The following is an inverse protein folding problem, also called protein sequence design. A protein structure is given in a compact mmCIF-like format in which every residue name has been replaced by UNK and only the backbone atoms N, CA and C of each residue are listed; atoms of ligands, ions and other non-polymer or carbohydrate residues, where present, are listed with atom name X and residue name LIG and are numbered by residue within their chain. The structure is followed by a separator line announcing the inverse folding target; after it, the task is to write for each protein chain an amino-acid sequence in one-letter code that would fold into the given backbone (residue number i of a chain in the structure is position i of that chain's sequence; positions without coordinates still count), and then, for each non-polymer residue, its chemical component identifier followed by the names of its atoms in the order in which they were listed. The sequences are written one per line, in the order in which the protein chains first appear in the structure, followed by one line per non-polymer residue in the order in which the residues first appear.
data_IF_476530477997
#
_entry.id   IF_476530477997
#
_cell.length_a   1.000
_cell.length_b   1.000
_cell.length_c   1.000
_cell.angle_alpha   90.00
_cell.angle_beta   90.00
_cell.angle_gamma   90.00
#
_symmetry.space_group_name_H-M   'P 1'
#
loop_
_entity.id
_entity.type
_entity.pdbx_description
1 polymer ?
#
# COMPACT_ATOMS: atom_id res chain seq x y z
N UNK A 1 -2.73 16.10 -3.28
CA UNK A 1 -0.93 15.35 -2.20
C UNK A 1 -0.89 13.92 -2.64
N UNK A 2 -2.00 13.28 -2.28
CA UNK A 2 -2.19 11.53 -2.40
C UNK A 2 -1.46 10.84 -3.71
N UNK A 3 -1.05 11.40 -4.60
CA UNK A 3 -1.10 10.57 -5.87
C UNK A 3 0.73 10.49 -5.50
N UNK A 4 1.13 11.76 -4.79
CA UNK A 4 2.56 11.82 -5.27
C UNK A 4 3.77 10.57 -4.04
N UNK A 5 2.53 10.24 -3.19
CA UNK A 5 3.03 9.45 -1.82
C UNK A 5 3.24 7.86 -2.87
N UNK A 6 1.69 8.00 -3.59
CA UNK A 6 1.39 6.65 -4.31
C UNK A 6 2.78 6.53 -5.12
N UNK A 7 2.95 7.35 -5.89
CA UNK A 7 4.09 6.61 -7.05
C UNK A 7 5.58 6.65 -5.76
N UNK A 8 5.66 7.02 -5.02
CA UNK A 8 7.03 6.77 -4.27
C UNK A 8 6.65 5.59 -3.51
N UNK A 9 5.60 4.81 -2.65
CA UNK A 9 5.38 3.59 -2.05
C UNK A 9 5.57 2.83 -3.24
N UNK A 10 4.99 2.65 -4.43
CA UNK A 10 4.93 1.96 -5.71
C UNK A 10 6.73 1.56 -5.89
N UNK A 11 7.99 2.96 -6.08
CA UNK A 11 9.19 3.05 -6.77
C UNK A 11 10.13 2.39 -5.39
N UNK A 12 9.57 2.26 -4.10
CA UNK A 12 10.08 1.96 -2.86
C UNK A 12 9.88 0.55 -3.27
N UNK A 13 8.70 -0.31 -3.50
CA UNK A 13 8.32 -1.72 -4.01
C UNK A 13 9.03 -2.26 -4.42
N UNK A 14 9.36 -1.50 -6.19
CA UNK A 14 10.11 -1.68 -7.39
C UNK A 14 11.51 -1.95 -6.99
N UNK A 15 12.15 -1.16 -5.84
CA UNK A 15 12.89 -1.05 -5.70
C UNK A 15 13.55 -2.04 -4.94
N UNK A 16 13.02 -2.33 -3.82
CA UNK A 16 12.93 -3.38 -2.61
C UNK A 16 13.05 -4.96 -3.70
N UNK A 17 11.83 -5.34 -4.42
CA UNK A 17 11.44 -6.15 -5.47
C UNK A 17 12.86 -6.29 -6.09
N UNK A 18 13.47 -5.49 -6.92
CA UNK A 18 14.34 -5.49 -7.73
C UNK A 18 15.88 -6.15 -7.15
N UNK A 19 16.24 -5.46 -5.91
CA UNK A 19 17.39 -5.38 -5.05
C UNK A 19 16.92 -7.27 -4.74
N UNK A 20 15.96 -7.67 -3.60
CA UNK A 20 15.76 -9.27 -3.86
C UNK A 20 15.77 -10.17 -4.82
N UNK A 21 15.58 -9.37 -6.06
CA UNK A 21 15.22 -10.47 -6.92
C UNK A 21 16.89 -10.92 -7.68
N UNK A 22 17.50 -9.94 -7.45
CA UNK A 22 19.44 -9.87 -7.70
C UNK A 22 19.58 -10.60 -7.33
N UNK A 23 19.89 -10.51 -5.85
CA UNK A 23 19.84 -11.67 -4.50
C UNK A 23 19.39 -12.56 -4.61
N UNK A 24 18.06 -12.92 -4.93
CA UNK A 24 17.85 -14.12 -4.92
C UNK A 24 18.57 -15.28 -6.34
N UNK A 25 19.18 -14.70 -7.79
CA UNK A 25 19.50 -14.99 -8.79
C UNK A 25 20.90 -14.29 -9.31
N UNK A 26 22.07 -14.60 -8.39
CA UNK A 26 23.13 -14.15 -8.64
C UNK A 26 24.04 -14.84 -9.75
N UNK A 27 23.57 -15.83 -10.32
CA UNK A 27 23.84 -16.29 -11.68
C UNK A 27 23.38 -15.33 -12.82
N UNK A 28 22.05 -14.71 -12.45
CA UNK A 28 21.34 -13.96 -13.80
C UNK A 28 20.82 -12.34 -13.49
N UNK A 29 21.47 -11.94 -12.90
CA UNK A 29 20.86 -10.64 -12.27
C UNK A 29 20.15 -10.06 -12.51
N UNK A 30 20.11 -10.10 -14.22
CA UNK A 30 19.09 -8.93 -15.48
C UNK A 30 17.90 -9.61 -15.40
N UNK A 31 17.48 -11.13 -15.17
CA UNK A 31 16.57 -11.88 -15.36
C UNK A 31 16.12 -11.97 -13.87
N UNK A 32 17.03 -11.69 -12.82
CA UNK A 32 16.32 -11.60 -11.27
C UNK A 32 15.99 -10.35 -10.94
N UNK A 33 17.06 -9.58 -11.32
CA UNK A 33 16.26 -8.12 -11.18
C UNK A 33 14.79 -7.62 -11.77
N UNK A 34 14.33 -8.13 -13.56
CA UNK A 34 13.15 -7.86 -14.18
C UNK A 34 12.00 -8.90 -13.22
N UNK A 35 12.26 -9.78 -12.89
CA UNK A 35 11.58 -10.21 -12.15
C UNK A 35 10.85 -9.94 -10.77
N UNK A 36 12.10 -9.47 -9.65
CA UNK A 36 12.10 -9.02 -8.78
C UNK A 36 11.15 -7.50 -8.69
N UNK A 37 11.38 -6.70 -9.91
CA UNK A 37 10.91 -5.53 -9.88
C UNK A 37 9.22 -5.82 -10.83
N UNK A 38 9.06 -6.58 -11.03
CA UNK A 38 7.34 -6.95 -11.65
C UNK A 38 6.71 -7.43 -10.37
N UNK A 39 7.76 -8.38 -9.74
CA UNK A 39 6.99 -8.83 -8.10
C UNK A 39 6.77 -7.10 -7.50
N UNK A 40 7.49 -6.66 -6.99
CA UNK A 40 7.36 -5.44 -6.30
C UNK A 40 6.33 -4.75 -6.87
N UNK A 41 6.61 -4.20 -8.14
CA UNK A 41 4.84 -3.60 -8.80
C UNK A 41 3.84 -3.99 -8.33
N UNK A 42 4.05 -5.64 -8.52
CA UNK A 42 2.71 -6.46 -8.52
C UNK A 42 2.29 -6.27 -6.78
N UNK A 43 3.50 -6.45 -6.10
CA UNK A 43 2.70 -6.54 -4.42
C UNK A 43 2.52 -4.94 -4.19
N UNK A 44 2.87 -4.17 -4.56
CA UNK A 44 2.87 -2.43 -3.82
C UNK A 44 1.38 -2.30 -4.73
N UNK A 45 1.09 -2.50 -5.43
CA UNK A 45 -0.47 -2.39 -6.23
C UNK A 45 -1.22 -3.05 -5.42
N UNK A 46 -1.28 -3.67 -5.03
CA UNK A 46 -2.12 -4.84 -4.16
C UNK A 46 -2.34 -4.78 -2.91
N UNK A 47 -0.64 -3.99 -2.25
CA UNK A 47 -0.87 -3.33 -0.79
C UNK A 47 -1.38 -1.96 -0.66
N UNK A 48 -0.89 -1.04 -1.85
CA UNK A 48 -1.79 0.01 -1.46
C UNK A 48 -3.44 0.01 -1.89
N UNK A 49 -3.98 -0.69 -2.75
CA UNK A 49 -5.38 -0.69 -3.14
C UNK A 49 -6.05 -0.84 -1.47
N UNK A 50 -5.40 -2.44 -1.65
CA UNK A 50 -5.76 -3.06 0.23
C UNK A 50 -6.03 -1.89 1.22
N UNK A 51 -4.96 -0.67 1.24
CA UNK A 51 -4.94 0.25 2.03
C UNK A 51 -5.94 1.22 1.78
N UNK A 52 -5.87 1.71 0.43
CA UNK A 52 -7.33 2.42 0.27
C UNK A 52 -8.30 1.65 0.55
N UNK A 53 -8.43 0.71 0.34
CA UNK A 53 -9.87 -0.20 0.45
C UNK A 53 -10.51 0.31 2.36
N UNK A 54 -9.17 -0.81 2.86
CA UNK A 54 -9.58 -0.33 4.39
C UNK A 54 -9.61 1.08 5.01
N UNK A 55 -8.74 1.73 4.08
CA UNK A 55 -8.99 3.37 4.62
C UNK A 55 -10.09 4.18 4.26
N UNK A 56 -10.57 3.93 3.16
CA UNK A 56 -12.34 3.88 2.78
C UNK A 56 -13.08 3.62 3.61
N UNK A 57 -13.08 2.35 4.32
CA UNK A 57 -13.93 2.25 4.97
C UNK A 57 -13.52 3.05 6.61
N UNK A 58 -14.46 4.11 6.43
CA UNK A 58 -14.55 4.49 7.87
C UNK A 58 -15.52 3.66 9.09
N UNK A 59 -13.76 3.35 9.64
CA UNK A 59 -14.34 2.39 11.13
C UNK A 59 -15.80 3.36 11.47
N UNK A 60 -16.89 2.59 12.38
CA UNK A 60 -18.14 3.20 12.03
C UNK A 60 -18.01 3.65 13.55
N UNK A 61 -17.24 3.73 14.15
CA UNK A 61 -16.59 4.20 15.52
C UNK A 61 -16.92 5.69 15.57
N UNK A 62 -16.28 6.63 15.19
CA UNK A 62 -16.75 7.94 14.61
C UNK A 62 -17.29 8.46 13.63
N UNK A 63 -18.27 7.72 12.80
CA UNK A 63 -19.12 8.06 12.18
C UNK A 63 -19.86 9.13 12.97
N UNK A 64 -20.81 10.21 12.06
CA UNK A 64 -21.36 11.08 12.73
C UNK A 64 -23.10 10.49 12.88
N UNK A 65 -22.86 9.30 12.64
CA UNK A 65 -24.47 8.72 12.38
C UNK A 65 -24.50 7.69 13.29
N UNK A 66 -23.18 7.54 14.27
CA UNK A 66 -23.97 6.28 15.18
C UNK A 66 -25.10 6.64 16.36
N UNK A 67 -25.53 6.34 16.24
CA UNK A 67 -27.14 6.49 17.07
C UNK A 67 -26.21 6.96 18.63
N UNK A 68 -24.70 6.59 19.04
CA UNK A 68 -24.30 7.02 20.21
C UNK A 68 -23.21 7.81 20.38
N UNK A 69 -23.58 8.98 19.26
CA UNK A 69 -23.48 10.63 19.42
C UNK A 69 -24.73 11.64 19.58
N UNK A 70 -25.91 11.12 19.91
CA UNK A 70 -26.94 11.86 19.93
C UNK A 70 -26.95 12.73 21.36
N UNK A 71 -26.24 12.35 22.44
CA UNK A 71 -26.69 12.15 24.15
C UNK A 71 -25.38 13.30 24.47
N UNK A 72 -24.65 14.04 24.30
CA UNK A 72 -23.29 14.82 24.56
C UNK A 72 -23.51 16.38 24.69
N UNK A 73 -24.46 16.75 23.94
CA UNK A 73 -25.12 17.95 23.61
C UNK A 73 -26.03 18.88 24.17
N UNK A 74 -26.69 17.84 25.41
CA UNK A 74 -27.82 18.35 25.93
C UNK A 74 -27.85 18.83 27.36
N UNK A 75 -26.55 19.66 27.49
CA UNK A 75 -26.37 20.23 28.75
C UNK A 75 -26.10 21.43 29.00
#
# INVERSE_FOLDING_TARGET
MKTSQYLICLGITTAAGTALGILSDRRHPAKGSLLGATAGMVAGSVAAGVYEYISSEKVPYYSKESSLYDDIDAV
#
